data_IF_235528084660
#
_entry.id   IF_235528084660
#
_cell.length_a   1.000
_cell.length_b   1.000
_cell.length_c   1.000
_cell.angle_alpha   90.00
_cell.angle_beta   90.00
_cell.angle_gamma   90.00
#
_symmetry.space_group_name_H-M   'P 1'
#
loop_
_entity.id
_entity.type
_entity.pdbx_description
1 polymer ?
#
# COMPACT_ATOMS: atom_id res chain seq x y z
N UNK A 1 5.28 -7.82 1.03
CA UNK A 1 4.16 -7.78 0.18
C UNK A 1 2.30 -7.76 0.30
N UNK A 2 1.96 -6.96 0.23
CA UNK A 2 0.40 -7.17 0.83
C UNK A 2 0.27 -8.32 -0.14
N UNK A 3 -1.05 -9.25 0.58
CA UNK A 3 -1.84 -10.44 -0.30
C UNK A 3 -2.61 -9.83 -1.50
N UNK A 4 -2.95 -8.71 -1.21
CA UNK A 4 -3.99 -7.88 -2.34
C UNK A 4 -3.23 -7.41 -3.65
N UNK A 5 -1.40 -7.00 -3.17
CA UNK A 5 -0.57 -6.38 -4.14
C UNK A 5 -0.68 -7.76 -5.11
N UNK A 6 -0.28 -8.92 -4.83
CA UNK A 6 0.11 -10.15 -5.37
C UNK A 6 -1.31 -10.47 -6.25
N UNK A 7 -2.15 -10.05 -5.82
CA UNK A 7 -3.30 -10.93 -6.48
C UNK A 7 -4.17 -10.11 -7.45
N UNK A 8 -3.57 -8.56 -7.61
CA UNK A 8 -4.10 -7.92 -8.63
C UNK A 8 -3.05 -8.22 -9.56
N UNK A 9 -1.84 -8.27 -9.53
CA UNK A 9 -0.88 -8.30 -10.60
C UNK A 9 -1.01 -9.54 -11.26
N UNK A 10 -1.13 -10.75 -10.36
CA UNK A 10 -1.19 -11.86 -10.89
C UNK A 10 -2.86 -11.70 -11.86
N UNK A 11 -3.76 -11.33 -11.40
CA UNK A 11 -5.18 -11.25 -12.19
C UNK A 11 -4.60 -10.20 -13.61
N UNK A 12 -4.27 -9.55 -13.18
CA UNK A 12 -3.52 -8.22 -14.87
C UNK A 12 -2.35 -9.23 -15.18
N UNK A 13 -1.65 -9.91 -15.08
CA UNK A 13 -0.52 -10.98 -15.42
C UNK A 13 -1.12 -12.43 -16.18
N UNK A 14 -2.16 -12.85 -15.83
CA UNK A 14 -3.24 -13.71 -16.15
C UNK A 14 -3.95 -13.36 -17.19
N UNK A 15 -4.87 -11.84 -17.22
CA UNK A 15 -5.96 -11.62 -18.62
C UNK A 15 -4.98 -10.86 -19.57
N UNK A 16 -3.82 -10.36 -19.42
CA UNK A 16 -2.91 -9.78 -20.40
C UNK A 16 -2.16 -10.88 -21.34
N UNK A 17 -2.17 -12.45 -20.12
CA UNK A 17 -1.75 -13.83 -21.48
C UNK A 17 -2.92 -14.45 -22.04
N UNK A 18 -4.04 -14.19 -21.61
CA UNK A 18 -5.52 -14.35 -22.32
C UNK A 18 -6.01 -13.55 -23.62
N UNK A 19 -5.03 -12.55 -23.30
CA UNK A 19 -5.39 -11.25 -24.56
C UNK A 19 -4.72 -10.26 -24.53
N UNK A 20 -3.42 -10.19 -25.54
CA UNK A 20 -2.59 -9.50 -25.25
C UNK A 20 -2.41 -8.24 -26.37
N UNK A 21 -3.95 -7.58 -26.38
CA UNK A 21 -4.17 -6.70 -27.00
C UNK A 21 -3.87 -5.30 -26.67
N UNK A 22 -3.37 -4.26 -27.02
CA UNK A 22 -3.08 -3.06 -26.58
C UNK A 22 -3.89 -2.50 -25.59
N UNK A 23 -5.06 -2.21 -25.49
CA UNK A 23 -6.18 -1.85 -24.46
C UNK A 23 -5.91 -2.88 -23.09
N UNK A 24 -5.55 -4.34 -23.38
CA UNK A 24 -5.04 -5.24 -22.19
C UNK A 24 -3.87 -4.52 -21.33
N UNK A 25 -2.88 -4.47 -22.53
CA UNK A 25 -1.65 -3.75 -21.67
C UNK A 25 -1.30 -2.87 -20.81
N UNK A 26 -2.32 -1.60 -21.37
CA UNK A 26 -2.78 -0.17 -20.38
C UNK A 26 -3.59 -0.55 -19.47
N UNK A 27 -4.63 -1.89 -19.17
CA UNK A 27 -5.14 -1.81 -18.10
C UNK A 27 -4.41 -2.58 -16.95
N UNK A 28 -3.08 -4.01 -17.69
CA UNK A 28 -2.24 -4.26 -16.92
C UNK A 28 -1.36 -3.10 -15.98
N UNK A 29 -0.94 -2.26 -16.84
CA UNK A 29 -0.42 -0.90 -16.53
C UNK A 29 -0.85 0.23 -15.29
N UNK A 30 -2.16 0.43 -15.70
CA UNK A 30 -2.91 1.14 -15.03
C UNK A 30 -3.10 -0.08 -13.34
N UNK A 31 -3.68 -1.09 -13.76
CA UNK A 31 -3.29 -1.88 -12.61
C UNK A 31 -2.42 -1.59 -11.22
N UNK A 32 -1.39 -1.82 -12.29
CA UNK A 32 0.05 -1.69 -11.43
C UNK A 32 0.25 -0.20 -10.74
N UNK A 33 0.02 0.90 -11.69
CA UNK A 33 -0.11 2.26 -11.11
C UNK A 33 -0.72 2.12 -9.48
N UNK A 34 -2.40 1.80 -9.91
CA UNK A 34 -3.06 1.84 -8.25
C UNK A 34 -2.73 1.26 -7.42
N UNK A 35 -2.24 -0.36 -7.40
CA UNK A 35 -1.50 -1.09 -6.37
C UNK A 35 -0.19 0.02 -5.92
N UNK A 36 0.41 0.59 -6.58
CA UNK A 36 2.18 1.45 -6.17
C UNK A 36 1.06 2.55 -5.38
N UNK A 37 0.34 3.27 -5.82
CA UNK A 37 -0.69 4.45 -5.18
C UNK A 37 -1.07 4.04 -3.81
N UNK A 38 -1.48 2.64 -3.94
CA UNK A 38 -2.40 1.90 -2.51
C UNK A 38 -1.13 1.56 -1.62
N UNK A 39 -0.20 0.84 -2.13
CA UNK A 39 1.04 0.69 -1.24
C UNK A 39 1.48 1.92 -0.68
N UNK A 40 1.59 3.03 -1.07
CA UNK A 40 2.33 4.27 -0.53
C UNK A 40 1.10 4.96 0.17
N UNK A 41 0.15 4.58 -0.02
CA UNK A 41 -0.54 5.15 1.20
C UNK A 41 -1.20 4.71 2.28
N UNK A 42 -0.90 3.44 2.46
CA UNK A 42 -0.47 2.43 3.47
C UNK A 42 0.91 2.98 4.24
N UNK A 43 2.21 2.56 3.38
CA UNK A 43 2.85 3.37 3.87
C UNK A 43 2.68 4.52 4.94
N UNK A 44 2.29 5.55 4.00
CA UNK A 44 1.45 7.08 4.86
C UNK A 44 0.83 6.86 5.80
N UNK A 45 -0.24 5.47 5.84
CA UNK A 45 -1.02 5.02 7.14
C UNK A 45 -0.27 4.66 8.18
N UNK A 46 0.77 3.65 7.76
CA UNK A 46 1.86 3.05 9.26
C UNK A 46 2.18 4.05 9.85
N UNK A 47 2.87 5.02 9.07
CA UNK A 47 3.93 5.71 9.31
C UNK A 47 2.98 7.24 10.27
N UNK A 48 1.95 7.60 10.18
CA UNK A 48 1.07 8.33 11.07
C UNK A 48 0.46 7.67 12.37
N UNK A 49 0.49 6.42 12.27
CA UNK A 49 -0.66 5.36 13.19
C UNK A 49 1.00 5.26 14.06
N UNK A 50 2.22 5.19 13.70
CA UNK A 50 3.50 5.31 14.51
C UNK A 50 3.90 6.67 15.41
N UNK A 51 3.52 7.60 14.56
CA UNK A 51 3.97 9.18 15.08
C UNK A 51 2.52 9.24 16.12
N UNK A 52 1.39 8.82 16.42
CA UNK A 52 -0.12 8.99 16.84
C UNK A 52 0.19 8.47 17.93
N UNK A 53 1.40 7.18 18.61
CA UNK A 53 1.24 6.31 19.64
C UNK A 53 1.92 7.05 20.01
N UNK A 54 3.38 8.20 19.79
CA UNK A 54 4.05 8.61 20.55
C UNK A 54 3.61 9.86 21.11
N UNK A 55 2.56 10.84 20.84
CA UNK A 55 1.74 11.74 21.36
C UNK A 55 0.58 11.39 22.23
N UNK A 56 0.41 10.22 22.33
CA UNK A 56 -0.84 9.77 23.44
C UNK A 56 0.33 8.82 24.55
N UNK A 57 0.98 9.28 25.01
CA UNK A 57 1.94 8.64 26.02
C UNK A 57 1.38 9.90 27.10
N UNK A 58 0.89 9.64 28.35
CA UNK A 58 0.63 10.59 29.27
C UNK A 58 1.81 11.00 29.87
N UNK A 59 2.15 12.31 30.06
CA UNK A 59 3.48 12.47 30.54
C UNK A 59 3.77 11.87 32.16
N UNK A 60 4.91 10.90 31.68
CA UNK A 60 5.38 10.30 32.74
C UNK A 60 5.68 11.45 34.07
N UNK A 61 5.36 11.04 35.41
CA UNK A 61 5.28 12.18 36.21
C UNK A 61 7.22 12.32 36.27
N UNK A 62 7.80 13.64 36.39
CA UNK A 62 8.69 13.83 36.76
C UNK A 62 9.22 13.79 38.05
N UNK A 63 9.81 12.88 38.93
CA UNK A 63 10.14 12.69 40.29
C UNK A 63 11.14 13.70 40.17
N UNK A 64 11.20 14.87 40.72
CA UNK A 64 11.77 15.62 41.18
C UNK A 64 12.33 15.20 42.45
N UNK A 65 13.67 15.20 42.23
CA UNK A 65 14.87 14.83 44.20
C UNK A 65 16.20 15.10 43.95
#
# INVERSE_FOLDING_TARGET
MHWWSQQACDAAAEAQAADPSPQNLMAAAQVQAMVSMAEALHRIAAILEEQGGAENSPPLPVRLK
#
